data_IF_280959290669
#
_entry.id   IF_280959290669
#
_cell.length_a   1.000
_cell.length_b   1.000
_cell.length_c   1.000
_cell.angle_alpha   90.00
_cell.angle_beta   90.00
_cell.angle_gamma   90.00
#
_symmetry.space_group_name_H-M   'P 1'
#
loop_
_entity.id
_entity.type
_entity.pdbx_description
1 polymer ?
#
# COMPACT_ATOMS: atom_id res chain seq x y z
N UNK A 1 1.22 -14.52 -16.67
CA UNK A 1 0.75 -15.72 -15.73
C UNK A 1 0.77 -14.55 -14.44
N UNK A 2 0.54 -14.67 -13.77
CA UNK A 2 0.31 -14.21 -12.30
C UNK A 2 1.08 -14.36 -11.43
N UNK A 3 1.89 -13.21 -11.09
CA UNK A 3 3.28 -13.79 -10.12
C UNK A 3 2.93 -13.34 -8.54
N UNK A 4 3.34 -14.35 -7.29
CA UNK A 4 3.06 -14.20 -6.30
C UNK A 4 3.84 -13.25 -5.86
N UNK A 5 3.34 -12.08 -4.84
CA UNK A 5 3.53 -11.19 -4.49
C UNK A 5 3.93 -11.45 -2.63
N UNK A 6 5.63 -10.79 -2.17
CA UNK A 6 5.57 -10.90 -0.50
C UNK A 6 4.87 -9.64 -0.34
N UNK A 7 4.33 -9.36 1.00
CA UNK A 7 4.24 -8.01 1.90
C UNK A 7 3.31 -8.22 2.55
N UNK A 8 2.52 -7.55 3.26
CA UNK A 8 1.24 -7.87 4.39
C UNK A 8 0.15 -7.23 3.68
N UNK A 9 -0.74 -7.88 3.61
CA UNK A 9 -2.58 -8.08 3.36
C UNK A 9 -2.94 -6.74 4.67
N UNK A 10 -3.48 -5.91 4.30
CA UNK A 10 -4.76 -5.39 5.70
C UNK A 10 -5.35 -5.80 5.81
N UNK A 11 -6.00 -6.05 7.20
CA UNK A 11 -6.99 -7.09 7.36
C UNK A 11 -8.45 -6.18 7.10
N UNK A 12 -9.62 -6.72 7.23
CA UNK A 12 -10.20 -6.15 7.28
C UNK A 12 -10.97 -5.10 7.86
N UNK A 13 -10.95 -5.60 9.16
CA UNK A 13 -11.33 -4.22 10.32
C UNK A 13 -10.03 -2.99 9.86
N UNK A 14 -8.75 -2.80 10.17
CA UNK A 14 -7.64 -2.13 9.87
C UNK A 14 -8.56 -1.04 8.17
N UNK A 15 -8.62 -2.05 7.27
CA UNK A 15 -9.16 -1.35 6.04
C UNK A 15 -10.67 -0.76 6.15
N UNK A 16 -11.23 -1.01 6.80
CA UNK A 16 -12.83 -0.31 6.95
C UNK A 16 -12.49 0.71 8.13
N UNK A 17 -11.33 0.67 9.22
CA UNK A 17 -11.77 1.66 9.37
C UNK A 17 -10.89 2.78 9.03
N UNK A 18 -9.47 2.74 8.05
CA UNK A 18 -8.97 3.65 7.09
C UNK A 18 -9.60 3.89 5.86
N UNK A 19 -10.58 3.41 5.75
CA UNK A 19 -11.38 3.84 4.52
C UNK A 19 -12.68 5.22 5.09
N UNK A 20 -13.13 5.10 6.02
CA UNK A 20 -13.80 5.91 7.46
C UNK A 20 -12.35 7.50 7.27
N UNK A 21 -11.05 6.86 7.33
CA UNK A 21 -10.53 8.00 7.86
C UNK A 21 -9.98 8.54 6.74
N UNK A 22 -10.12 8.19 5.58
CA UNK A 22 -9.00 8.72 4.45
C UNK A 22 -10.32 7.93 3.20
N UNK A 23 -11.06 8.84 2.93
CA UNK A 23 -11.88 8.36 2.08
C UNK A 23 -11.67 8.11 0.39
N UNK A 24 -12.23 7.24 -0.31
CA UNK A 24 -10.84 6.96 -1.65
C UNK A 24 -11.77 8.49 -2.48
N UNK A 25 -10.80 8.89 -3.59
CA UNK A 25 -11.01 9.41 -4.29
C UNK A 25 -11.77 9.12 -5.72
N UNK A 26 -11.12 8.08 -6.13
CA UNK A 26 -11.86 7.48 -7.24
C UNK A 26 -12.50 6.37 -7.06
N UNK A 27 -13.18 5.47 -8.05
CA UNK A 27 -14.44 4.66 -7.95
C UNK A 27 -13.49 3.76 -7.77
N UNK A 28 -12.88 3.20 -8.26
CA UNK A 28 -12.36 1.56 -7.68
C UNK A 28 -12.01 1.83 -6.54
N UNK A 29 -11.94 0.83 -5.57
CA UNK A 29 -11.33 1.03 -4.43
C UNK A 29 -10.50 0.01 -4.19
N UNK A 30 -9.23 0.04 -4.28
CA UNK A 30 -8.00 -1.14 -3.96
C UNK A 30 -8.05 -1.57 -2.29
N UNK A 31 -7.24 -0.84 -2.04
CA UNK A 31 -7.20 -0.74 0.09
C UNK A 31 -7.15 -2.27 0.36
N UNK A 32 -5.95 -3.10 -0.67
CA UNK A 32 -5.60 -4.04 -0.23
C UNK A 32 -4.52 -4.42 0.98
N UNK A 33 -3.56 -4.22 0.29
CA UNK A 33 -2.07 -4.51 0.88
C UNK A 33 -0.94 -3.67 0.79
N UNK A 34 -0.08 -3.50 1.35
CA UNK A 34 1.69 -3.35 1.18
C UNK A 34 2.46 -4.68 0.46
N UNK A 35 3.24 -4.24 -0.37
CA UNK A 35 4.17 -4.96 -1.36
C UNK A 35 5.50 -4.38 -0.61
N UNK A 36 5.94 -6.00 -0.26
CA UNK A 36 7.68 -6.05 -0.47
C UNK A 36 8.18 -6.30 -1.71
N UNK A 37 7.97 -6.95 -2.46
CA UNK A 37 8.32 -8.11 -3.36
C UNK A 37 7.72 -8.79 -4.18
N UNK A 38 7.76 -8.19 -5.66
CA UNK A 38 7.03 -9.03 -6.57
C UNK A 38 8.30 -10.22 -7.34
N UNK A 39 7.45 -11.65 -7.50
CA UNK A 39 7.78 -12.23 -8.17
C UNK A 39 8.36 -13.35 -7.34
N UNK A 40 8.11 -13.78 -6.17
CA UNK A 40 8.18 -14.53 -5.11
C UNK A 40 7.75 -15.92 -5.52
N UNK A 41 8.35 -16.84 -4.94
CA UNK A 41 8.30 -18.33 -4.81
C UNK A 41 7.41 -18.73 -3.49
N UNK A 42 6.36 -19.63 -3.49
CA UNK A 42 5.53 -20.35 -2.47
C UNK A 42 6.76 -20.95 -1.85
N UNK A 43 6.83 -20.38 -0.14
CA UNK A 43 7.50 -20.77 1.04
C UNK A 43 9.16 -19.55 1.05
N UNK A 44 8.97 -18.56 0.48
CA UNK A 44 9.84 -17.73 0.49
C UNK A 44 9.42 -16.90 2.30
N UNK A 45 10.33 -16.73 2.64
CA UNK A 45 10.28 -16.17 4.75
C UNK A 45 9.68 -14.93 4.14
N UNK A 46 8.15 -14.85 5.34
CA UNK A 46 7.70 -13.63 5.12
C UNK A 46 8.42 -12.80 6.04
N UNK A 47 7.96 -11.31 5.91
CA UNK A 47 8.74 -10.26 7.24
C UNK A 47 8.16 -10.47 8.46
N UNK A 48 8.93 -10.27 9.56
CA UNK A 48 8.38 -10.29 11.02
C UNK A 48 7.36 -9.09 10.89
N UNK A 49 7.43 -8.25 10.66
CA UNK A 49 6.93 -7.03 11.41
C UNK A 49 4.86 -7.15 10.53
N UNK A 50 4.37 -6.95 12.15
CA UNK A 50 2.80 -7.27 12.18
C UNK A 50 1.77 -5.72 12.26
N UNK A 51 2.87 -4.49 12.29
CA UNK A 51 2.05 -3.59 12.71
C UNK A 51 2.91 -2.15 11.71
N UNK A 52 2.58 -1.79 11.09
CA UNK A 52 2.83 -0.36 10.40
C UNK A 52 2.19 1.42 10.87
N UNK A 53 2.54 2.01 10.05
CA UNK A 53 1.89 2.99 10.43
C UNK A 53 1.67 4.34 8.86
N UNK A 54 0.29 4.33 9.04
CA UNK A 54 -0.11 5.51 7.81
C UNK A 54 0.48 7.02 8.42
N UNK A 55 1.41 7.57 7.38
CA UNK A 55 1.67 8.49 7.69
C UNK A 55 1.57 9.30 6.31
N UNK A 56 0.95 9.20 5.46
CA UNK A 56 0.36 9.85 4.53
C UNK A 56 -0.38 9.67 3.52
N UNK A 57 -0.89 10.67 2.71
CA UNK A 57 -1.64 10.52 1.03
C UNK A 57 -0.61 11.20 0.01
N UNK A 58 -0.79 10.68 -0.72
CA UNK A 58 -0.06 10.41 -1.68
C UNK A 58 -1.39 10.77 -3.01
N UNK A 59 -1.49 11.56 -3.92
CA UNK A 59 -3.02 11.80 -4.85
C UNK A 59 -1.80 12.52 -6.13
N UNK A 60 -1.89 11.97 -7.16
CA UNK A 60 -2.02 12.69 -8.32
C UNK A 60 -3.12 13.77 -8.81
N UNK A 61 -4.24 13.37 -8.66
CA UNK A 61 -5.50 14.45 -9.01
C UNK A 61 -5.71 14.22 -10.00
N UNK A 62 -5.57 13.04 -10.81
CA UNK A 62 -5.60 12.09 -12.08
C UNK A 62 -5.85 10.86 -12.35
N UNK A 63 -6.10 10.62 -11.27
CA UNK A 63 -6.43 8.78 -11.20
C UNK A 63 -5.66 8.01 -10.33
N UNK A 64 -4.39 8.52 -9.30
CA UNK A 64 -4.25 7.31 -8.42
C UNK A 64 -4.12 8.12 -7.16
N UNK A 65 -4.83 7.23 -6.29
CA UNK A 65 -4.73 7.54 -4.98
C UNK A 65 -3.69 6.66 -4.04
N UNK A 66 -2.38 6.74 -3.25
CA UNK A 66 -1.98 5.86 -2.10
C UNK A 66 -1.71 6.73 -1.24
N UNK A 67 -1.55 5.33 0.15
CA UNK A 67 -1.35 5.49 1.34
C UNK A 67 -0.04 5.06 1.87
N UNK A 68 0.57 5.99 2.45
CA UNK A 68 2.02 5.68 2.45
C UNK A 68 2.25 5.17 3.54
N UNK A 69 3.04 3.92 4.33
CA UNK A 69 3.17 3.25 5.44
C UNK A 69 4.64 3.30 5.89
N UNK A 70 4.92 3.78 6.78
CA UNK A 70 6.02 2.89 7.83
C UNK A 70 6.08 1.73 8.20
N UNK A 71 6.65 1.03 7.75
CA UNK A 71 7.17 -0.51 8.29
C UNK A 71 8.26 -0.54 9.40
N UNK A 72 8.29 -1.10 10.49
CA UNK A 72 10.06 -0.76 11.00
C UNK A 72 10.91 0.27 10.74
N UNK A 73 9.64 1.45 11.07
CA UNK A 73 10.13 2.79 11.32
C UNK A 73 11.11 3.68 10.45
N UNK A 74 10.58 3.34 8.79
CA UNK A 74 11.02 3.65 7.59
C UNK A 74 9.92 3.11 6.81
N UNK A 75 9.75 4.32 5.57
CA UNK A 75 9.14 4.53 4.46
C UNK A 75 9.60 3.90 3.32
N UNK A 76 11.30 3.38 3.55
CA UNK A 76 12.04 2.85 2.26
C UNK A 76 11.66 1.72 1.64
N UNK A 77 11.84 0.98 0.91
CA UNK A 77 11.73 -0.31 0.16
C UNK A 77 13.22 -0.21 -0.31
N UNK A 78 13.34 -1.30 -0.08
CA UNK A 78 14.87 -2.20 -0.51
C UNK A 78 15.01 -2.02 -2.00
N UNK A 79 13.83 -1.36 -3.26
CA UNK A 79 14.31 -1.24 -3.93
C UNK A 79 14.57 -0.17 -4.83
N UNK A 80 14.21 0.64 -3.60
CA UNK A 80 14.57 2.50 -3.95
C UNK A 80 12.52 2.96 -4.36
N UNK A 81 12.06 2.40 -3.97
CA UNK A 81 10.34 2.88 -3.91
C UNK A 81 10.09 3.01 -2.06
N UNK A 82 8.41 3.35 -2.28
CA UNK A 82 8.45 3.44 -0.91
C UNK A 82 7.08 2.73 -0.44
N UNK A 83 7.12 2.37 0.77
CA UNK A 83 6.03 1.41 0.99
C UNK A 83 4.53 1.95 1.17
N UNK A 84 3.64 1.12 0.80
CA UNK A 84 2.24 2.37 0.36
C UNK A 84 1.07 0.94 -0.19
N UNK A 85 -0.01 1.30 0.42
CA UNK A 85 -1.10 0.56 0.11
C UNK A 85 -1.77 1.45 -1.08
N UNK A 86 -1.88 1.15 -2.47
CA UNK A 86 -2.69 1.17 -3.36
C UNK A 86 -4.13 1.84 -2.85
N UNK A 87 -4.91 2.92 -3.02
CA UNK A 87 -5.32 3.34 -2.04
C UNK A 87 -7.20 3.11 -2.57
N UNK A 88 -7.27 3.66 -3.82
CA UNK A 88 -7.85 4.16 -5.12
C UNK A 88 -7.60 4.53 -6.52
N UNK A 89 -7.72 3.91 -7.88
CA UNK A 89 -8.00 4.45 -8.48
C UNK A 89 -9.06 4.61 -9.94
N UNK A 90 -8.49 5.85 -10.63
CA UNK A 90 -9.69 6.09 -11.78
C UNK A 90 -9.32 5.16 -13.05
N UNK A 91 -10.87 5.49 -13.95
CA UNK A 91 -9.87 4.81 -15.06
C UNK A 91 -9.04 4.10 -16.18
N UNK A 92 -8.50 3.49 -16.14
CA UNK A 92 -7.59 2.87 -16.88
C UNK A 92 -6.11 3.25 -15.95
N UNK A 93 -6.43 3.51 -14.99
CA UNK A 93 -5.14 3.53 -14.12
C UNK A 93 -4.74 2.21 -13.35
N UNK A 94 -3.27 1.62 -13.04
CA UNK A 94 -3.16 0.53 -12.55
C UNK A 94 -2.60 0.79 -10.75
N UNK A 95 -2.51 -0.09 -10.35
CA UNK A 95 -1.65 0.34 -9.00
C UNK A 95 -0.32 0.71 -8.73
N UNK A 96 0.48 -0.36 -9.71
CA UNK A 96 1.69 -0.24 -10.13
C UNK A 96 2.56 1.37 -9.92
N UNK A 97 1.56 2.40 -10.79
CA UNK A 97 1.26 3.50 -10.80
C UNK A 97 1.20 4.09 -9.19
N UNK A 98 1.01 3.73 -8.33
CA UNK A 98 1.32 4.28 -7.10
C UNK A 98 2.76 5.15 -7.43
N UNK A 99 4.00 4.38 -7.43
CA UNK A 99 5.24 4.11 -7.08
C UNK A 99 5.87 5.51 -7.88
N UNK A 100 5.06 5.98 -8.81
CA UNK A 100 5.35 7.12 -9.75
C UNK A 100 4.65 8.52 -9.20
N UNK A 101 3.38 8.45 -8.57
CA UNK A 101 2.90 9.43 -8.20
C UNK A 101 3.70 9.84 -6.99
N UNK A 102 3.56 8.63 -6.11
CA UNK A 102 4.26 9.19 -4.30
C UNK A 102 6.10 9.46 -5.20
N UNK A 103 6.75 9.02 -6.09
CA UNK A 103 8.21 9.82 -5.84
C UNK A 103 8.11 11.28 -6.90
N UNK A 104 7.19 11.24 -7.50
CA UNK A 104 6.76 12.79 -8.31
C UNK A 104 6.17 13.24 -7.55
N UNK A 105 5.20 13.61 -6.82
CA UNK A 105 4.54 14.47 -6.31
C UNK A 105 4.91 14.06 -4.70
N UNK A 106 5.53 13.37 -3.70
CA UNK A 106 5.14 13.37 -2.38
C UNK A 106 4.39 12.76 -2.03
N UNK A 107 3.62 13.18 -0.98
CA UNK A 107 2.28 12.57 -0.39
C UNK A 107 2.15 14.11 0.91
N UNK A 108 0.88 14.22 1.40
CA UNK A 108 0.30 14.97 2.45
C UNK A 108 0.41 14.45 3.51
N UNK A 109 0.83 14.82 4.77
CA UNK A 109 1.03 14.29 6.18
C UNK A 109 -0.05 13.65 6.53
N UNK A 110 -0.22 12.61 7.30
CA UNK A 110 -1.79 12.28 7.93
C UNK A 110 -1.13 12.75 9.24
N UNK A 111 -2.06 13.84 9.85
CA UNK A 111 -1.65 13.98 11.33
C UNK A 111 -2.96 13.78 12.23
N UNK A 112 -3.04 13.08 13.36
CA UNK A 112 -2.14 12.58 13.86
C UNK A 112 -1.52 10.94 12.76
N UNK A 113 -0.56 11.30 12.49
CA UNK A 113 -0.11 9.17 11.92
C UNK A 113 -0.91 8.42 12.32
N UNK A 114 -1.59 7.33 11.38
CA UNK A 114 -2.40 6.21 11.65
C UNK A 114 -1.91 5.23 12.06
N UNK A 115 -1.28 4.33 13.20
CA UNK A 115 -1.22 3.34 13.57
C UNK A 115 -2.18 1.92 13.16
N UNK A 116 -1.36 0.72 12.23
CA UNK A 116 -2.38 -0.25 12.05
C UNK A 116 -1.41 -1.60 12.01
N UNK A 117 -2.42 -2.46 12.29
CA UNK A 117 -2.36 -3.89 12.03
C UNK A 117 -1.98 -4.65 10.55
N UNK A 118 -0.77 -4.92 10.58
CA UNK A 118 -0.57 -5.86 8.95
C UNK A 118 -0.37 -7.24 9.16
N UNK A 119 -0.69 -7.82 8.25
CA UNK A 119 -0.63 -9.67 7.82
C UNK A 119 0.68 -10.01 6.97
N UNK A 120 1.50 -10.28 7.87
CA UNK A 120 2.77 -10.98 6.43
C UNK A 120 2.13 -12.33 5.74
N UNK A 121 1.79 -12.13 4.60
CA UNK A 121 1.42 -12.86 3.46
C UNK A 121 2.13 -13.42 1.85
N UNK A 122 2.71 -14.25 1.71
CA UNK A 122 2.52 -14.62 0.02
C UNK A 122 1.02 -14.79 -0.50
N UNK A 123 1.07 -13.71 -2.06
CA UNK A 123 -0.46 -13.37 -2.27
C UNK A 123 -0.18 -13.36 -3.34
N UNK A 124 -1.09 -14.10 -4.46
CA UNK A 124 -1.11 -13.58 -5.62
C UNK A 124 -1.57 -11.95 -6.25
N UNK A 125 -0.90 -11.89 -7.40
CA UNK A 125 -0.50 -10.35 -8.20
C UNK A 125 -1.84 -9.39 -7.96
N UNK A 126 -3.08 -10.40 -8.65
CA UNK A 126 -4.18 -10.62 -9.28
C UNK A 126 -5.61 -10.38 -8.34
N UNK A 127 -5.26 -10.33 -6.90
CA UNK A 127 -6.18 -10.07 -5.66
C UNK A 127 -6.35 -8.70 -5.27
#
# INVERSE_FOLDING_TARGET
MTGLVLGWLLPPGERRSLLALVPPRYARVVAHHVTLKPGVRPGHPLPREEEGVVVGVADDGTGVQALVVSIGGTTDRFDGSTFHVTWSLGPGRKPVESNAVIAKHGWMALDPPRPIRLEPAIFGSGM
#
